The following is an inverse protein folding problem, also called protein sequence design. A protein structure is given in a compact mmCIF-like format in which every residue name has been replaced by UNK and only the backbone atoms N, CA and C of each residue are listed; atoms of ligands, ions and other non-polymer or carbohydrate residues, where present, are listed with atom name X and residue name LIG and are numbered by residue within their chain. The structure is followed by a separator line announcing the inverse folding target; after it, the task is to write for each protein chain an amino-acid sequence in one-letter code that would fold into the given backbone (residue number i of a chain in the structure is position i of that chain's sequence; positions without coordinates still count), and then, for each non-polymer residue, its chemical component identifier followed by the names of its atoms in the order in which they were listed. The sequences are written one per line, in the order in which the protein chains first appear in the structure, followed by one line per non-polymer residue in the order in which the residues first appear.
data_IF_133261759908
#
_entry.id   IF_133261759908
#
_cell.length_a   1.000
_cell.length_b   1.000
_cell.length_c   1.000
_cell.angle_alpha   90.00
_cell.angle_beta   90.00
_cell.angle_gamma   90.00
#
_symmetry.space_group_name_H-M   'P 1'
#
loop_
_entity.id
_entity.type
_entity.pdbx_description
1 polymer ?
#
# COMPACT_ATOMS: atom_id res chain seq x y z
N UNK A 1 -8.73 -9.02 -40.82
CA UNK A 1 -7.85 -9.73 -41.68
C UNK A 1 -5.97 -9.57 -40.93
N UNK A 2 -5.97 -10.26 -40.20
CA UNK A 2 -4.45 -9.63 -39.90
C UNK A 2 -3.83 -11.16 -39.49
N UNK A 3 -2.93 -11.61 -40.40
CA UNK A 3 -2.54 -13.28 -40.15
C UNK A 3 -1.13 -12.85 -39.57
N UNK A 4 -1.12 -13.96 -38.59
CA UNK A 4 -0.34 -14.94 -37.73
C UNK A 4 1.55 -14.16 -38.79
N UNK A 5 2.86 -13.98 -37.73
CA UNK A 5 3.82 -14.05 -38.37
C UNK A 5 4.77 -14.99 -36.97
N UNK A 6 4.69 -16.11 -36.96
CA UNK A 6 5.60 -16.96 -35.90
C UNK A 6 7.11 -17.09 -36.32
N UNK A 7 7.74 -15.90 -36.13
CA UNK A 7 8.78 -16.18 -36.03
C UNK A 7 9.62 -17.12 -34.58
N UNK A 8 10.46 -18.14 -34.93
CA UNK A 8 11.08 -18.93 -33.92
C UNK A 8 12.63 -17.64 -33.50
N UNK A 9 12.30 -17.48 -32.49
CA UNK A 9 13.61 -17.09 -32.14
C UNK A 9 14.22 -18.07 -30.68
N UNK A 10 15.79 -17.77 -31.14
CA UNK A 10 16.40 -18.76 -30.81
C UNK A 10 16.84 -18.62 -29.17
N UNK A 11 16.47 -19.44 -28.05
CA UNK A 11 16.84 -19.24 -26.67
C UNK A 11 18.00 -18.34 -26.85
N UNK A 12 18.23 -17.97 -26.52
CA UNK A 12 19.55 -17.29 -25.97
C UNK A 12 19.38 -16.28 -24.40
N UNK A 13 19.63 -16.93 -22.93
CA UNK A 13 19.39 -16.96 -21.94
C UNK A 13 20.39 -15.76 -21.53
N UNK A 14 19.41 -14.71 -21.75
CA UNK A 14 20.11 -13.19 -20.62
C UNK A 14 18.25 -13.04 -20.17
N UNK A 15 17.78 -12.96 -19.01
CA UNK A 15 16.00 -12.98 -18.38
C UNK A 15 16.73 -10.99 -18.32
N UNK A 16 15.61 -11.04 -19.18
CA UNK A 16 14.76 -9.73 -18.89
C UNK A 16 14.29 -9.37 -17.81
N UNK A 17 14.25 -8.35 -16.75
CA UNK A 17 14.34 -8.65 -15.64
C UNK A 17 12.37 -8.55 -15.47
N UNK A 18 11.86 -8.40 -15.76
CA UNK A 18 10.22 -8.25 -15.70
C UNK A 18 9.71 -9.23 -14.88
N UNK A 19 9.22 -9.39 -13.91
CA UNK A 19 8.38 -10.55 -12.80
C UNK A 19 7.33 -11.32 -14.00
N UNK A 20 7.13 -12.49 -13.56
CA UNK A 20 6.57 -13.49 -14.58
C UNK A 20 4.34 -12.76 -14.32
N UNK A 21 4.10 -12.49 -14.94
CA UNK A 21 3.05 -12.08 -15.45
C UNK A 21 1.75 -13.23 -14.20
N UNK A 22 2.11 -14.13 -13.63
CA UNK A 22 1.23 -14.66 -13.06
C UNK A 22 1.74 -15.14 -11.43
N UNK A 23 2.30 -14.15 -11.42
CA UNK A 23 2.79 -13.66 -9.69
C UNK A 23 1.81 -12.63 -9.05
N UNK A 24 0.77 -13.19 -7.72
CA UNK A 24 -0.21 -12.37 -7.53
C UNK A 24 0.68 -11.42 -6.29
N UNK A 25 1.83 -11.54 -5.85
CA UNK A 25 3.01 -11.02 -4.90
C UNK A 25 3.31 -10.27 -5.76
N UNK A 26 3.26 -8.83 -5.47
CA UNK A 26 4.02 -7.60 -6.60
C UNK A 26 4.97 -7.30 -5.94
N UNK A 27 4.95 -6.92 -4.29
CA UNK A 27 5.91 -6.39 -3.19
C UNK A 27 6.06 -7.50 -2.31
N UNK A 28 7.04 -7.94 -1.53
CA UNK A 28 7.17 -8.65 -0.50
C UNK A 28 7.95 -7.80 0.39
N UNK A 29 7.79 -7.50 1.73
CA UNK A 29 8.61 -6.52 2.83
C UNK A 29 8.92 -7.85 4.20
N UNK A 30 9.78 -8.17 4.33
CA UNK A 30 9.66 -9.48 5.53
C UNK A 30 10.89 -8.92 6.49
N UNK A 31 10.16 -8.52 7.83
CA UNK A 31 11.12 -8.03 8.95
C UNK A 31 12.06 -6.90 8.55
N UNK A 32 11.27 -5.60 7.33
CA UNK A 32 12.51 -4.85 7.10
C UNK A 32 12.20 -3.48 8.20
N UNK A 33 13.49 -3.61 8.83
CA UNK A 33 14.08 -2.38 9.63
C UNK A 33 15.49 -1.05 9.21
N UNK A 34 15.42 -0.70 8.61
CA UNK A 34 16.33 0.84 8.67
C UNK A 34 16.93 1.83 9.46
N UNK A 35 18.17 1.67 9.74
CA UNK A 35 18.38 2.81 10.72
C UNK A 35 19.38 3.60 10.19
N UNK A 36 19.45 4.71 10.54
CA UNK A 36 20.22 5.72 10.35
C UNK A 36 21.46 6.37 11.58
N UNK A 37 22.59 6.35 11.09
CA UNK A 37 23.48 6.67 12.14
C UNK A 37 23.53 8.19 12.74
N UNK A 38 23.07 8.48 13.50
CA UNK A 38 23.18 10.25 13.97
C UNK A 38 24.06 10.17 15.29
N UNK A 39 24.67 11.60 15.67
CA UNK A 39 25.35 12.03 16.76
C UNK A 39 25.32 11.26 18.15
N UNK A 40 23.63 10.84 18.18
CA UNK A 40 23.20 10.34 19.76
C UNK A 40 23.12 8.92 19.11
N UNK A 41 23.17 8.16 18.69
CA UNK A 41 23.36 6.91 18.24
C UNK A 41 22.12 6.27 16.86
N UNK A 42 22.17 5.68 16.70
CA UNK A 42 20.87 4.80 15.51
C UNK A 42 19.89 5.27 15.80
N UNK A 43 19.04 5.84 14.67
CA UNK A 43 17.79 6.38 14.31
C UNK A 43 17.21 5.49 13.62
N UNK A 44 15.82 4.82 14.14
CA UNK A 44 15.16 3.30 13.56
C UNK A 44 14.15 4.63 12.80
N UNK A 45 14.10 4.66 11.27
CA UNK A 45 12.95 5.42 10.36
C UNK A 45 11.96 4.16 9.98
N UNK A 46 12.55 2.68 9.96
CA UNK A 46 11.47 1.63 9.98
C UNK A 46 11.91 0.36 10.64
N UNK A 47 11.29 -0.27 11.72
CA UNK A 47 10.89 -0.79 12.17
C UNK A 47 10.06 -2.08 12.21
N UNK A 48 10.80 -3.34 11.91
CA UNK A 48 10.07 -4.60 11.51
C UNK A 48 8.76 -4.51 10.47
N UNK A 49 8.86 -3.85 9.64
CA UNK A 49 8.04 -3.37 8.88
C UNK A 49 7.89 -5.05 7.95
N UNK A 50 7.02 -5.66 7.91
CA UNK A 50 6.13 -6.40 7.15
C UNK A 50 4.83 -6.25 6.31
N UNK A 51 4.82 -6.35 4.88
CA UNK A 51 4.47 -5.68 4.37
C UNK A 51 4.44 -6.30 2.89
N UNK A 52 3.30 -7.14 2.42
CA UNK A 52 2.69 -7.76 0.95
C UNK A 52 1.92 -6.79 0.05
N UNK A 53 2.06 -6.43 -0.97
CA UNK A 53 0.95 -5.84 -1.99
C UNK A 53 1.15 -6.38 -3.43
N UNK A 54 -0.54 -7.35 -3.49
CA UNK A 54 -0.48 -7.65 -4.68
C UNK A 54 -0.37 -6.96 -6.49
N UNK A 55 -0.55 -7.83 -7.19
CA UNK A 55 -0.58 -6.96 -8.42
C UNK A 55 -1.95 -6.57 -8.49
N UNK A 56 -1.52 -5.46 -9.40
CA UNK A 56 -2.88 -4.76 -9.65
C UNK A 56 -3.59 -3.49 -8.63
N UNK A 57 -2.94 -3.74 -7.19
CA UNK A 57 -3.27 -3.37 -5.64
C UNK A 57 -3.40 -1.64 -5.80
N UNK A 58 -4.04 -0.90 -5.54
CA UNK A 58 -3.76 0.41 -5.29
C UNK A 58 -3.65 0.71 -3.59
N UNK A 59 -2.78 0.73 -3.65
CA UNK A 59 -1.91 0.92 -1.70
C UNK A 59 -1.72 2.23 -1.43
N UNK A 60 -2.89 2.90 -0.09
CA UNK A 60 -2.19 4.14 0.08
C UNK A 60 -1.16 3.89 1.34
N UNK A 61 -0.01 4.57 1.73
CA UNK A 61 0.60 4.82 3.24
C UNK A 61 0.31 6.26 3.58
N UNK A 62 -0.66 6.15 4.75
CA UNK A 62 -0.96 7.48 5.26
C UNK A 62 0.18 7.76 6.64
N UNK A 63 0.33 9.24 7.19
CA UNK A 63 0.99 8.76 8.74
C UNK A 63 1.78 10.32 8.71
N UNK A 64 2.25 10.09 9.93
CA UNK A 64 2.32 12.07 10.18
C UNK A 64 3.98 12.63 9.64
N UNK A 65 4.23 13.33 9.26
CA UNK A 65 5.57 13.89 8.97
C UNK A 65 6.97 13.19 9.84
N UNK A 66 7.79 12.39 9.20
CA UNK A 66 8.42 12.02 9.59
C UNK A 66 8.31 10.12 10.21
N UNK A 67 7.47 9.52 10.04
CA UNK A 67 7.07 8.60 10.53
C UNK A 67 7.49 7.43 9.46
N UNK A 68 8.62 7.65 8.77
CA UNK A 68 9.15 6.45 7.94
C UNK A 68 8.42 6.60 6.60
N UNK A 69 7.51 6.85 5.80
CA UNK A 69 7.05 6.71 4.93
C UNK A 69 7.80 7.17 3.68
N UNK A 70 8.20 8.40 3.37
CA UNK A 70 9.57 8.29 2.02
C UNK A 70 10.63 7.15 2.48
N UNK A 71 11.31 7.06 3.92
CA UNK A 71 11.89 5.73 4.01
C UNK A 71 11.42 4.32 3.42
N UNK A 72 10.22 4.39 3.72
CA UNK A 72 9.47 2.60 2.90
C UNK A 72 9.46 2.81 1.71
N UNK A 73 9.41 4.07 0.96
CA UNK A 73 9.13 4.25 -0.58
C UNK A 73 10.67 3.99 -1.25
N UNK A 74 11.80 4.13 -0.12
CA UNK A 74 13.26 4.18 -0.74
C UNK A 74 13.39 2.92 -1.06
N UNK A 75 13.00 2.22 -0.10
CA UNK A 75 13.37 0.84 0.11
C UNK A 75 12.28 -0.41 -0.70
N UNK A 76 11.33 0.07 -1.46
CA UNK A 76 10.25 -0.71 -2.44
C UNK A 76 11.20 -0.32 -3.57
N UNK A 77 11.69 0.95 -3.87
CA UNK A 77 12.27 1.09 -5.35
C UNK A 77 13.67 1.35 -5.09
N UNK A 78 14.16 0.44 -4.15
CA UNK A 78 15.76 0.21 -4.21
C UNK A 78 16.85 2.22 -4.21
N UNK A 79 16.18 2.94 -4.10
CA UNK A 79 16.75 4.14 -3.47
C UNK A 79 18.01 3.94 -2.15
N UNK A 80 17.38 3.30 -1.13
CA UNK A 80 18.33 2.58 -0.52
C UNK A 80 17.81 1.30 0.10
N UNK A 81 18.43 0.86 1.09
CA UNK A 81 18.63 -0.39 1.27
C UNK A 81 18.26 -0.52 2.93
N UNK A 82 17.78 -1.52 3.11
CA UNK A 82 17.40 -1.72 4.27
C UNK A 82 18.52 -2.52 5.18
N UNK A 83 18.67 -1.98 6.95
CA UNK A 83 19.47 -2.30 7.65
C UNK A 83 19.50 -4.24 8.19
N UNK A 84 17.87 -4.23 8.11
CA UNK A 84 17.45 -5.68 8.32
C UNK A 84 16.56 -6.24 7.50
N UNK A 85 16.23 -7.32 7.42
CA UNK A 85 15.17 -8.12 6.55
C UNK A 85 15.32 -7.88 5.28
N UNK A 86 14.69 -8.44 4.62
CA UNK A 86 14.45 -8.60 3.33
C UNK A 86 13.43 -7.66 2.45
N UNK A 87 13.65 -7.23 1.43
CA UNK A 87 12.66 -6.44 -0.12
C UNK A 87 12.70 -6.97 -1.10
N UNK A 88 11.92 -7.72 -1.99
CA UNK A 88 11.47 -8.56 -2.63
C UNK A 88 10.46 -7.78 -3.16
N UNK A 89 10.75 -7.30 -4.91
CA UNK A 89 9.84 -6.95 -5.98
C UNK A 89 9.66 -7.33 -7.00
N UNK A 90 8.24 -7.38 -7.60
CA UNK A 90 8.20 -8.41 -8.56
C UNK A 90 9.29 -9.57 -8.55
N UNK A 91 9.01 -10.62 -8.20
CA UNK A 91 10.11 -11.80 -7.73
C UNK A 91 11.91 -11.32 -7.52
N UNK A 92 11.67 -10.29 -7.47
CA UNK A 92 13.28 -10.15 -7.22
C UNK A 92 14.11 -9.25 -6.14
N UNK A 93 14.87 -10.29 -5.27
CA UNK A 93 15.28 -9.00 -3.93
C UNK A 93 16.07 -8.06 -4.10
N UNK A 94 15.82 -7.38 -4.41
CA UNK A 94 16.02 -5.88 -4.54
C UNK A 94 17.26 -5.73 -3.59
N UNK A 95 17.41 -5.70 -2.55
CA UNK A 95 18.02 -5.68 -1.25
C UNK A 95 19.92 -6.46 -1.36
N UNK A 96 19.96 -7.53 -2.38
CA UNK A 96 20.67 -7.99 -3.14
C UNK A 96 21.51 -7.79 -3.60
N UNK A 97 21.03 -6.75 -4.91
CA UNK A 97 21.17 -6.16 -6.07
C UNK A 97 22.26 -4.80 -5.95
N UNK A 98 23.57 -5.40 -6.55
CA UNK A 98 24.20 -3.96 -6.61
C UNK A 98 24.24 -2.79 -7.12
N UNK A 99 24.59 -1.84 -7.22
CA UNK A 99 24.50 -0.60 -7.47
C UNK A 99 24.62 -0.67 -8.76
N UNK A 100 25.25 -1.30 -9.26
CA UNK A 100 24.82 -1.04 -10.78
C UNK A 100 23.80 -2.38 -11.69
N UNK A 101 23.19 -2.91 -10.60
CA UNK A 101 21.99 -3.94 -11.24
C UNK A 101 21.03 -3.14 -10.42
N UNK A 102 20.70 -2.41 -9.53
CA UNK A 102 19.46 -2.04 -9.31
C UNK A 102 18.90 -0.85 -10.25
N UNK A 103 19.43 0.15 -10.35
CA UNK A 103 19.54 1.53 -11.06
C UNK A 103 18.47 0.98 -12.18
N UNK A 104 19.56 -0.17 -13.02
CA UNK A 104 18.48 -0.70 -14.39
C UNK A 104 17.71 -1.19 -14.08
N UNK A 105 17.04 -1.85 -12.76
CA UNK A 105 15.89 -2.78 -12.49
C UNK A 105 14.76 -2.23 -12.06
N UNK A 106 15.45 -0.89 -11.39
CA UNK A 106 14.36 0.11 -11.31
C UNK A 106 13.76 0.80 -12.07
N UNK A 107 14.68 1.22 -13.12
CA UNK A 107 14.39 1.68 -14.64
C UNK A 107 13.00 0.97 -15.10
N UNK A 108 13.06 -0.30 -15.27
CA UNK A 108 11.45 -1.25 -15.96
C UNK A 108 11.19 -1.73 -15.30
N UNK A 109 11.17 -1.56 -13.73
CA UNK A 109 10.33 -2.15 -13.10
C UNK A 109 9.22 -1.14 -11.80
N UNK A 110 10.14 0.14 -11.93
CA UNK A 110 9.12 0.90 -11.15
C UNK A 110 9.26 2.57 -11.69
N UNK A 111 7.88 3.10 -12.13
CA UNK A 111 7.87 4.18 -12.10
C UNK A 111 7.43 5.32 -10.65
N UNK A 112 8.71 6.48 -10.44
CA UNK A 112 8.65 7.09 -9.58
C UNK A 112 8.08 8.58 -9.83
N UNK A 113 6.82 8.87 -8.98
CA UNK A 113 6.54 10.01 -8.95
C UNK A 113 6.77 10.99 -7.90
N UNK A 114 7.09 12.23 -7.69
CA UNK A 114 7.54 12.63 -6.50
C UNK A 114 6.11 13.97 -6.47
N UNK A 115 6.34 14.31 -4.93
CA UNK A 115 5.66 15.88 -4.80
C UNK A 115 6.81 16.51 -5.43
N UNK A 116 7.53 17.17 -5.94
CA UNK A 116 8.28 18.22 -6.52
C UNK A 116 8.52 17.93 -8.41
N UNK A 117 7.67 16.91 -8.61
CA UNK A 117 7.60 16.53 -9.91
C UNK A 117 8.99 16.21 -10.42
N UNK A 118 10.43 16.97 -10.17
CA UNK A 118 11.64 16.46 -10.58
C UNK A 118 12.06 16.46 -11.90
N UNK A 119 10.90 17.31 -12.80
CA UNK A 119 11.54 17.68 -14.63
C UNK A 119 12.59 18.34 -14.52
N UNK A 120 13.74 18.17 -15.14
CA UNK A 120 14.46 18.42 -15.99
C UNK A 120 14.47 19.70 -16.44
N UNK A 121 14.37 21.35 -16.32
CA UNK A 121 14.71 22.31 -16.76
C UNK A 121 14.55 22.84 -18.26
N UNK A 122 15.82 21.96 -18.51
CA UNK A 122 16.59 22.55 -19.89
C UNK A 122 15.78 21.54 -20.87
N UNK A 123 14.92 20.36 -20.23
CA UNK A 123 14.66 19.81 -21.42
C UNK A 123 13.19 20.29 -21.95
N UNK A 124 12.14 19.80 -22.74
CA UNK A 124 11.22 19.75 -22.76
C UNK A 124 10.00 19.00 -22.71
N UNK A 125 8.97 19.01 -22.33
CA UNK A 125 8.50 18.11 -21.29
C UNK A 125 8.36 16.42 -22.33
N UNK A 126 8.09 16.43 -23.39
CA UNK A 126 8.68 15.26 -24.38
C UNK A 126 9.96 14.55 -23.88
N UNK A 127 10.90 15.38 -23.91
CA UNK A 127 12.18 15.26 -23.46
C UNK A 127 12.38 14.99 -22.21
N UNK A 128 11.50 15.41 -20.92
CA UNK A 128 11.78 14.46 -19.86
C UNK A 128 10.66 13.32 -19.69
N UNK A 129 9.79 13.03 -20.84
CA UNK A 129 9.21 11.74 -20.66
C UNK A 129 9.93 10.74 -21.19
N UNK A 130 10.79 10.72 -22.42
CA UNK A 130 11.94 10.05 -22.82
C UNK A 130 12.96 9.55 -22.07
N UNK A 131 13.17 10.95 -21.37
CA UNK A 131 14.28 10.30 -20.27
C UNK A 131 14.65 8.84 -19.45
N UNK A 132 13.94 7.95 -18.96
CA UNK A 132 13.60 6.99 -18.76
C UNK A 132 14.17 6.00 -19.76
N UNK A 133 13.72 6.47 -20.82
CA UNK A 133 14.05 5.25 -22.26
C UNK A 133 14.93 5.65 -22.76
N UNK A 134 16.16 6.88 -22.52
CA UNK A 134 17.73 6.66 -23.01
C UNK A 134 18.33 6.00 -22.02
N UNK A 135 18.02 5.34 -21.33
CA UNK A 135 18.65 5.01 -19.94
C UNK A 135 18.69 3.22 -20.22
N UNK A 136 17.31 3.07 -20.54
CA UNK A 136 16.78 1.64 -20.53
C UNK A 136 17.54 0.90 -21.73
N UNK A 137 17.53 1.59 -22.61
CA UNK A 137 17.90 0.98 -23.83
C UNK A 137 16.93 -0.03 -24.45
N UNK A 138 15.20 0.62 -23.93
CA UNK A 138 13.87 -0.29 -24.38
C UNK A 138 13.81 0.04 -25.60
N UNK A 139 13.97 1.15 -26.48
CA UNK A 139 13.71 1.68 -27.48
C UNK A 139 14.96 1.65 -28.60
N UNK A 140 14.46 0.87 -29.72
CA UNK A 140 16.05 0.88 -31.13
C UNK A 140 16.08 2.36 -31.13
N UNK A 141 15.12 3.34 -31.28
CA UNK A 141 15.81 4.33 -31.95
C UNK A 141 14.89 5.67 -31.21
N UNK A 142 15.53 7.04 -31.84
CA UNK A 142 14.53 8.35 -30.86
C UNK A 142 13.17 8.45 -31.61
N UNK A 143 12.74 8.65 -32.46
CA UNK A 143 11.54 8.19 -33.27
C UNK A 143 10.74 7.77 -32.57
N UNK A 144 10.92 6.38 -31.95
CA UNK A 144 10.48 5.20 -31.19
C UNK A 144 9.47 6.34 -29.82
N UNK A 145 10.86 6.58 -29.23
CA UNK A 145 10.26 7.30 -28.31
C UNK A 145 9.97 8.10 -27.91
N UNK A 146 10.28 9.16 -29.01
CA UNK A 146 9.34 10.51 -29.44
C UNK A 146 7.81 9.82 -28.99
N UNK A 147 7.73 8.84 -30.14
CA UNK A 147 5.94 8.10 -30.60
C UNK A 147 5.58 7.98 -29.04
N UNK A 148 6.02 7.31 -28.14
CA UNK A 148 5.86 6.52 -27.10
C UNK A 148 5.60 7.83 -25.94
N UNK A 149 6.48 8.83 -25.90
CA UNK A 149 6.65 10.18 -24.86
C UNK A 149 5.39 11.33 -25.53
N UNK A 150 4.72 11.06 -26.77
CA UNK A 150 3.51 11.77 -27.35
C UNK A 150 2.00 10.67 -26.66
N UNK A 151 2.54 10.06 -26.85
CA UNK A 151 1.56 8.93 -26.47
C UNK A 151 1.17 8.92 -24.96
N UNK A 152 2.14 9.25 -24.41
CA UNK A 152 1.75 9.25 -22.66
C UNK A 152 1.64 10.81 -22.19
N UNK A 153 1.81 11.64 -22.96
CA UNK A 153 1.21 12.44 -23.08
C UNK A 153 -0.13 13.11 -23.52
N UNK A 154 -0.40 12.74 -24.23
CA UNK A 154 -2.02 11.87 -24.31
C UNK A 154 -2.61 11.13 -23.35
N UNK A 155 -2.08 10.24 -22.82
CA UNK A 155 -2.83 9.77 -21.86
C UNK A 155 -2.88 10.39 -20.76
N UNK A 156 -2.12 11.50 -20.56
CA UNK A 156 -2.36 11.96 -19.63
C UNK A 156 -3.11 13.65 -19.47
N UNK A 157 -3.32 13.76 -20.60
CA UNK A 157 -3.99 14.72 -21.16
C UNK A 157 -3.17 16.41 -20.94
N UNK A 158 -2.17 16.13 -21.99
CA UNK A 158 -1.26 16.91 -21.93
C UNK A 158 -0.63 17.46 -23.10
N UNK A 159 -1.00 16.44 -24.16
CA UNK A 159 -0.41 16.49 -25.49
C UNK A 159 0.71 17.67 -25.98
N UNK A 160 -0.42 18.60 -26.50
CA UNK A 160 -0.35 19.99 -26.59
C UNK A 160 0.45 20.87 -25.85
N UNK A 161 0.94 20.43 -24.95
CA UNK A 161 2.44 21.18 -24.19
C UNK A 161 3.46 20.39 -23.76
N UNK A 162 3.48 19.04 -25.03
CA UNK A 162 4.84 18.06 -25.39
C UNK A 162 5.98 19.38 -25.33
N UNK A 163 6.38 20.00 -26.48
CA UNK A 163 7.07 20.60 -26.46
C UNK A 163 7.80 22.31 -26.05
N UNK A 164 6.90 22.65 -24.73
CA UNK A 164 7.37 23.44 -24.07
C UNK A 164 8.05 22.51 -22.95
N UNK A 165 8.35 23.62 -22.15
CA UNK A 165 9.36 23.03 -20.95
C UNK A 165 8.85 23.64 -19.81
N UNK A 166 9.26 22.92 -18.51
CA UNK A 166 8.57 22.93 -17.60
C UNK A 166 8.04 23.98 -17.05
N UNK A 167 8.84 24.67 -16.95
CA UNK A 167 8.54 26.34 -16.48
C UNK A 167 7.75 27.03 -17.49
N UNK A 168 6.81 26.48 -18.62
CA UNK A 168 5.54 27.19 -18.98
C UNK A 168 4.66 26.34 -19.17
N UNK A 169 4.23 25.70 -18.01
CA UNK A 169 3.42 24.70 -17.63
C UNK A 169 2.93 25.03 -16.39
N UNK A 170 1.82 24.99 -15.57
CA UNK A 170 1.66 25.04 -14.69
C UNK A 170 1.72 24.04 -13.16
N UNK A 171 1.91 23.86 -12.03
CA UNK A 171 2.12 22.63 -11.39
C UNK A 171 1.25 21.38 -11.28
N UNK A 172 -0.07 21.63 -11.54
CA UNK A 172 -0.99 20.41 -12.13
C UNK A 172 -0.16 19.79 -13.89
N UNK A 173 0.08 20.61 -14.07
CA UNK A 173 0.16 20.18 -15.73
C UNK A 173 1.79 19.17 -15.93
N UNK A 174 2.68 20.10 -15.40
CA UNK A 174 4.25 19.36 -14.83
C UNK A 174 3.62 17.85 -13.94
N UNK A 175 2.70 18.01 -13.05
CA UNK A 175 2.66 16.74 -12.07
C UNK A 175 2.32 15.64 -13.22
N UNK A 176 1.50 15.64 -14.39
CA UNK A 176 1.14 15.07 -15.80
C UNK A 176 2.30 14.74 -15.94
N UNK A 177 3.05 15.36 -16.30
CA UNK A 177 4.19 14.93 -17.73
C UNK A 177 5.16 14.12 -16.42
N UNK A 178 5.34 14.41 -14.88
CA UNK A 178 6.16 13.56 -14.38
C UNK A 178 5.24 12.19 -14.41
N UNK A 179 4.20 11.91 -14.51
CA UNK A 179 3.59 10.90 -14.71
C UNK A 179 3.33 9.82 -15.49
N UNK A 180 3.40 10.90 -16.84
CA UNK A 180 3.69 10.52 -18.10
C UNK A 180 4.83 9.61 -17.77
N UNK A 181 6.11 10.54 -17.72
CA UNK A 181 8.01 10.12 -17.46
C UNK A 181 7.70 8.69 -16.72
N UNK A 182 6.92 8.53 -15.48
CA UNK A 182 7.10 7.41 -14.83
C UNK A 182 6.49 5.87 -15.61
N UNK A 183 5.65 6.70 -16.88
CA UNK A 183 5.23 5.36 -17.45
C UNK A 183 5.89 5.09 -18.37
N UNK A 184 7.02 5.84 -18.84
CA UNK A 184 7.94 5.86 -20.19
C UNK A 184 7.94 4.24 -19.96
N UNK A 185 8.58 3.44 -19.48
CA UNK A 185 9.02 2.11 -20.04
C UNK A 185 7.73 0.84 -19.63
N UNK A 186 7.05 1.52 -19.47
CA UNK A 186 5.63 0.64 -18.93
C UNK A 186 5.71 0.04 -18.01
N UNK A 187 6.16 0.39 -16.74
CA UNK A 187 6.61 -0.50 -15.67
C UNK A 187 5.34 -1.35 -14.69
N UNK A 188 5.35 -1.91 -14.40
CA UNK A 188 4.30 -3.11 -13.50
C UNK A 188 3.96 -2.09 -11.73
N UNK A 189 5.08 -1.83 -11.46
CA UNK A 189 4.31 -0.87 -10.53
C UNK A 189 4.72 0.61 -10.51
N UNK A 190 4.34 1.88 -10.07
CA UNK A 190 4.39 2.89 -9.61
C UNK A 190 4.30 3.49 -8.88
N UNK A 191 4.93 3.98 -7.32
CA UNK A 191 5.29 4.53 -6.71
C UNK A 191 5.33 6.05 -6.65
N UNK A 192 4.32 6.82 -6.21
CA UNK A 192 3.70 7.96 -5.79
C UNK A 192 3.96 8.38 -4.88
N UNK A 193 5.30 9.34 -4.16
CA UNK A 193 5.11 9.88 -2.91
C UNK A 193 4.79 11.23 -2.86
N UNK A 194 3.74 11.82 -2.01
CA UNK A 194 3.03 12.58 -1.57
C UNK A 194 2.28 13.58 -3.43
N UNK A 195 1.98 12.78 -4.36
CA UNK A 195 2.00 13.52 -5.51
C UNK A 195 0.79 14.63 -6.13
N UNK A 196 -0.03 14.64 -4.77
CA UNK A 196 -0.93 15.74 -4.67
C UNK A 196 -0.76 17.10 -4.00
N UNK A 197 0.33 16.87 -3.34
CA UNK A 197 0.23 17.68 -1.91
C UNK A 197 0.75 19.38 -2.40
N UNK A 198 1.23 19.34 -3.37
CA UNK A 198 0.97 20.64 -4.14
C UNK A 198 0.20 21.41 -4.98
N UNK A 199 -0.79 20.79 -4.98
CA UNK A 199 -1.94 20.85 -5.80
C UNK A 199 -3.19 21.68 -5.16
N UNK A 200 -3.95 22.44 -6.39
CA UNK A 200 -5.28 22.59 -5.72
C UNK A 200 -6.35 21.43 -6.10
N UNK A 201 -7.33 21.23 -4.81
CA UNK A 201 -8.05 20.83 -4.81
C UNK A 201 -8.87 19.77 -6.09
N UNK A 202 -9.01 20.23 -7.32
CA UNK A 202 -9.60 20.28 -8.15
C UNK A 202 -8.34 19.69 -9.14
N UNK A 203 -7.30 19.83 -9.66
CA UNK A 203 -6.10 18.94 -9.87
C UNK A 203 -5.94 17.93 -9.36
N UNK A 204 -5.62 17.69 -7.96
CA UNK A 204 -5.26 16.60 -6.74
C UNK A 204 -6.17 15.43 -7.08
N UNK A 205 -7.67 16.07 -7.38
CA UNK A 205 -9.15 15.10 -7.74
C UNK A 205 -8.12 14.25 -9.03
N UNK A 206 -8.05 15.26 -10.11
CA UNK A 206 -7.87 15.04 -11.41
C UNK A 206 -6.83 13.64 -11.31
N UNK A 207 -5.42 14.11 -10.91
CA UNK A 207 -4.33 13.27 -10.72
C UNK A 207 -4.80 12.24 -9.85
N UNK A 208 -5.26 11.77 -9.03
CA UNK A 208 -6.17 10.90 -7.81
C UNK A 208 -6.86 9.81 -9.54
N UNK A 209 -7.91 10.49 -10.40
CA UNK A 209 -8.34 9.78 -11.10
C UNK A 209 -7.84 8.49 -12.09
N UNK A 210 -6.55 9.68 -12.90
CA UNK A 210 -5.66 9.07 -13.49
C UNK A 210 -4.82 7.97 -12.77
N UNK A 211 -4.64 7.85 -11.55
CA UNK A 211 -4.00 6.62 -11.18
C UNK A 211 -5.42 5.79 -11.08
N UNK A 212 -6.51 6.16 -10.44
CA UNK A 212 -7.48 4.99 -10.79
C UNK A 212 -7.58 4.05 -12.36
N UNK A 213 -7.38 5.11 -13.16
CA UNK A 213 -7.48 4.26 -14.72
C UNK A 213 -6.56 3.66 -14.88
N UNK A 214 -5.45 4.01 -14.19
CA UNK A 214 -4.14 3.27 -14.37
C UNK A 214 -4.16 1.95 -13.80
N UNK A 215 -4.82 1.67 -12.65
CA UNK A 215 -4.96 0.67 -11.55
C UNK A 215 -5.87 -0.12 -12.68
N UNK A 216 -6.66 0.09 -13.43
CA UNK A 216 -8.08 -0.81 -13.84
C UNK A 216 -7.13 -0.72 -15.15
N UNK A 217 -6.14 -0.61 -15.74
CA UNK A 217 -5.27 -1.20 -16.31
C UNK A 217 -4.62 -2.17 -16.46
N UNK A 218 -4.54 -2.51 -14.90
CA UNK A 218 -3.75 -3.55 -14.54
C UNK A 218 -1.86 -2.83 -13.79
N UNK A 219 -2.03 -1.66 -13.41
CA UNK A 219 -1.22 -0.95 -12.52
C UNK A 219 -1.59 -1.45 -11.32
N UNK A 220 -0.09 -1.94 -10.32
CA UNK A 220 -0.12 -1.68 -9.11
C UNK A 220 0.58 -0.44 -8.52
N UNK A 221 -0.71 0.50 -7.30
CA UNK A 221 -0.12 1.93 -7.32
C UNK A 221 0.06 1.85 -5.77
N UNK A 222 1.50 2.40 -5.89
CA UNK A 222 2.06 2.39 -4.08
C UNK A 222 1.84 3.99 -3.60
N UNK A 223 1.26 4.62 -3.09
CA UNK A 223 1.12 5.96 -2.84
C UNK A 223 1.36 6.19 -1.43
N UNK A 224 1.61 6.97 -1.17
CA UNK A 224 2.47 7.90 -0.16
C UNK A 224 1.68 9.17 -0.15
N UNK A 225 0.40 9.45 1.00
CA UNK A 225 -0.16 10.52 0.98
C UNK A 225 -0.76 11.13 2.64
N UNK A 226 -0.87 12.31 2.94
CA UNK A 226 -1.52 12.36 3.98
C UNK A 226 -2.96 13.12 3.57
N UNK A 227 -4.00 12.80 2.68
CA UNK A 227 -5.00 12.77 2.72
C UNK A 227 -6.23 11.77 2.82
N UNK A 228 -6.37 11.41 3.85
CA UNK A 228 -7.36 10.47 4.53
C UNK A 228 -8.22 10.41 3.31
N UNK A 229 -8.65 11.58 3.05
CA UNK A 229 -9.43 11.23 2.40
C UNK A 229 -9.43 11.02 0.62
N UNK A 230 -8.94 10.74 -0.30
CA UNK A 230 -8.22 10.20 -0.41
C UNK A 230 -8.13 8.45 -0.33
N UNK A 231 -6.85 8.47 0.39
CA UNK A 231 -6.72 7.18 0.72
C UNK A 231 -8.04 6.39 1.36
N UNK A 232 -8.92 6.72 1.70
CA UNK A 232 -10.25 5.55 1.77
C UNK A 232 -10.74 5.03 0.25
N UNK A 233 -9.96 5.96 -0.55
CA UNK A 233 -10.67 5.44 -1.93
C UNK A 233 -9.92 4.06 -2.84
N UNK A 234 -8.93 4.53 -1.59
CA UNK A 234 -8.04 2.69 -2.36
C UNK A 234 -7.91 1.25 -2.36
N UNK A 235 -7.72 0.42 -2.89
CA UNK A 235 -7.95 -0.77 -2.29
C UNK A 235 -7.91 -1.22 -0.77
N UNK A 236 -6.74 -0.28 -0.50
CA UNK A 236 -6.28 -0.58 0.66
C UNK A 236 -5.60 0.18 1.55
N UNK A 237 -5.43 0.83 2.84
CA UNK A 237 -5.01 1.77 3.36
C UNK A 237 -3.98 1.43 4.08
N UNK A 238 -2.70 1.98 4.75
CA UNK A 238 -1.48 1.46 5.32
C UNK A 238 -0.96 2.45 6.59
N UNK A 239 -1.41 2.58 7.99
CA UNK A 239 -1.07 3.86 8.72
C UNK A 239 0.57 3.34 8.89
N UNK A 240 1.48 4.52 9.14
CA UNK A 240 2.51 4.65 9.40
C UNK A 240 2.89 5.64 10.49
N UNK A 241 3.15 4.90 11.77
CA UNK A 241 3.66 5.63 12.36
C UNK A 241 4.75 5.27 13.21
N UNK A 242 5.83 6.30 13.44
CA UNK A 242 6.88 5.70 14.30
C UNK A 242 8.18 4.88 13.75
N UNK A 243 7.97 4.86 12.72
CA UNK A 243 8.42 3.65 11.57
C UNK A 243 8.05 2.34 11.76
N UNK A 244 6.60 1.97 12.28
CA UNK A 244 6.23 0.67 12.07
C UNK A 244 4.48 0.73 11.41
N UNK A 245 4.16 -0.17 11.09
CA UNK A 245 2.86 -0.17 10.52
C UNK A 245 1.88 -0.70 11.82
N UNK A 246 0.64 0.15 11.20
CA UNK A 246 -0.37 0.12 12.40
C UNK A 246 -1.59 -0.51 11.71
N UNK A 247 -2.67 -1.29 11.91
CA UNK A 247 -3.36 -2.10 11.33
C UNK A 247 -4.86 -1.11 11.38
N UNK A 248 -5.05 -0.75 9.79
CA UNK A 248 -6.31 -0.31 10.12
C UNK A 248 -7.78 -0.71 10.80
N UNK A 249 -8.02 -1.75 10.88
CA UNK A 249 -8.87 -2.13 12.08
C UNK A 249 -8.49 -1.53 13.48
N UNK A 250 -7.39 -1.13 13.67
CA UNK A 250 -7.26 -0.78 15.06
C UNK A 250 -8.00 0.90 15.15
N UNK A 251 -7.83 1.23 14.24
CA UNK A 251 -7.59 2.87 14.12
C UNK A 251 -9.18 3.20 13.79
N UNK A 252 -10.15 1.75 13.32
CA UNK A 252 -11.91 1.63 13.45
C UNK A 252 -11.94 1.46 14.75
N UNK A 253 -11.49 0.23 15.47
CA UNK A 253 -11.96 0.28 16.71
C UNK A 253 -11.90 1.30 17.53
N UNK A 254 -10.76 2.30 17.71
CA UNK A 254 -10.52 2.91 18.04
C UNK A 254 -10.05 4.49 17.72
N UNK A 255 -11.32 4.86 16.86
CA UNK A 255 -11.07 6.54 16.26
C UNK A 255 -10.40 7.89 17.03
N UNK A 256 -10.36 7.63 18.35
CA UNK A 256 -10.14 8.56 19.15
C UNK A 256 -8.72 8.76 19.83
N UNK A 257 -8.07 7.66 19.20
CA UNK A 257 -6.57 7.29 19.94
C UNK A 257 -5.73 8.28 18.63
N UNK A 258 -4.87 8.32 19.37
CA UNK A 258 -3.35 9.10 18.35
C UNK A 258 -2.77 7.89 17.94
N UNK A 259 -1.95 8.00 16.97
CA UNK A 259 -1.30 7.02 16.06
C UNK A 259 0.20 6.23 17.51
N UNK A 260 0.52 7.25 18.11
CA UNK A 260 1.12 6.80 19.29
C UNK A 260 0.64 5.32 20.30
N UNK A 261 -0.53 6.33 20.31
CA UNK A 261 -1.32 5.14 21.11
C UNK A 261 -1.85 3.94 20.82
N UNK A 262 -1.96 4.17 19.22
CA UNK A 262 -2.32 2.90 18.41
C UNK A 262 -0.85 2.18 18.08
N UNK A 263 -0.13 2.61 17.80
CA UNK A 263 1.40 1.64 17.65
C UNK A 263 1.45 1.30 19.05
N UNK A 264 1.28 2.07 20.26
CA UNK A 264 1.43 1.12 21.54
C UNK A 264 -0.33 0.32 21.68
N UNK A 265 -1.18 -0.28 21.40
CA UNK A 265 -2.20 -1.01 21.37
C UNK A 265 -1.66 -1.96 20.82
N UNK A 266 -1.05 -1.85 19.12
CA UNK A 266 -0.56 -3.41 18.36
C UNK A 266 0.51 -3.91 18.85
N UNK A 267 1.40 -3.18 19.71
CA UNK A 267 2.17 -4.03 20.18
C UNK A 267 2.03 -4.96 21.54
N UNK A 268 0.97 -4.12 22.09
CA UNK A 268 0.11 -5.02 23.44
C UNK A 268 -0.72 -6.02 22.76
N UNK A 269 -1.22 -6.34 21.98
CA UNK A 269 -2.00 -6.81 20.73
C UNK A 269 -1.59 -8.71 20.67
N UNK A 270 -2.44 -9.28 21.06
CA UNK A 270 -1.83 -10.95 20.48
C UNK A 270 -2.78 -11.07 19.32
N UNK A 271 -2.42 -11.57 18.27
CA UNK A 271 -3.49 -12.50 17.31
C UNK A 271 -3.29 -13.55 17.77
N UNK A 272 -4.78 -13.70 17.33
CA UNK A 272 -5.48 -15.64 17.92
C UNK A 272 -6.41 -16.01 17.15
N UNK A 273 -6.36 -16.93 16.29
CA UNK A 273 -6.83 -17.80 15.27
C UNK A 273 -7.97 -18.25 15.84
N UNK A 274 -8.43 -18.87 14.93
CA UNK A 274 -9.71 -19.38 15.80
C UNK A 274 -10.72 -20.26 13.95
N UNK A 275 -11.29 -21.58 14.73
CA UNK A 275 -11.58 -22.12 13.26
C UNK A 275 -12.94 -21.63 13.61
N UNK A 276 -13.91 -21.89 12.04
CA UNK A 276 -15.11 -21.88 11.46
C UNK A 276 -16.04 -22.65 12.72
N UNK A 277 -17.19 -21.61 13.28
CA UNK A 277 -18.12 -22.39 14.57
C UNK A 277 -17.02 -22.52 15.72
N UNK A 278 -15.89 -22.16 16.01
CA UNK A 278 -15.18 -22.02 17.70
C UNK A 278 -16.06 -21.41 18.27
N UNK A 279 -15.79 -21.44 19.51
CA UNK A 279 -16.40 -20.68 20.66
C UNK A 279 -15.52 -19.89 21.68
N UNK A 280 -15.45 -18.29 20.92
CA UNK A 280 -14.29 -17.70 21.26
C UNK A 280 -14.73 -17.18 23.34
N UNK A 281 -15.62 -16.89 23.17
CA UNK A 281 -16.42 -16.81 24.73
C UNK A 281 -17.81 -17.46 24.77
N UNK A 282 -17.73 -18.65 26.17
CA UNK A 282 -18.59 -19.07 26.21
C UNK A 282 -20.01 -18.41 26.73
N UNK A 283 -20.48 -19.15 26.97
CA UNK A 283 -22.26 -18.43 27.29
C UNK A 283 -21.87 -18.07 29.11
N UNK A 284 -21.77 -16.69 29.41
CA UNK A 284 -21.65 -16.01 30.96
C UNK A 284 -19.87 -15.81 31.12
N UNK A 285 -19.43 -16.28 30.32
CA UNK A 285 -18.17 -15.73 30.48
C UNK A 285 -17.64 -14.36 30.36
N UNK A 286 -17.02 -13.22 31.21
CA UNK A 286 -17.06 -12.60 31.06
C UNK A 286 -15.10 -12.10 30.51
N UNK A 287 -15.36 -11.73 29.26
CA UNK A 287 -14.01 -11.50 28.93
C UNK A 287 -13.10 -10.60 29.46
N UNK A 288 -11.58 -11.00 30.06
CA UNK A 288 -10.67 -11.03 30.17
C UNK A 288 -9.92 -9.54 29.39
N UNK A 289 -9.86 -9.78 27.74
CA UNK A 289 -9.38 -9.24 27.28
C UNK A 289 -10.30 -8.64 26.18
N UNK A 290 -10.42 -7.14 25.41
CA UNK A 290 -10.60 -6.45 24.32
C UNK A 290 -10.19 -7.35 22.76
N UNK A 291 -11.41 -7.90 22.46
CA UNK A 291 -11.12 -8.34 20.80
C UNK A 291 -11.85 -7.64 19.96
N UNK A 292 -10.93 -7.35 19.10
CA UNK A 292 -10.85 -6.83 17.68
C UNK A 292 -11.15 -7.91 16.07
N UNK A 293 -11.80 -7.73 15.51
CA UNK A 293 -12.11 -8.32 14.37
C UNK A 293 -10.64 -8.21 13.62
N UNK A 294 -9.95 -9.14 13.37
CA UNK A 294 -8.78 -8.62 12.26
C UNK A 294 -9.19 -9.31 10.78
N UNK A 295 -9.76 -10.66 10.40
CA UNK A 295 -10.24 -11.31 9.47
C UNK A 295 -11.06 -11.89 10.15
N UNK A 296 -12.24 -11.73 9.04
CA UNK A 296 -13.52 -12.60 9.15
C UNK A 296 -14.72 -11.96 9.62
N UNK A 297 -15.00 -12.73 10.18
CA UNK A 297 -16.10 -12.06 11.57
C UNK A 297 -16.61 -13.01 12.43
N UNK A 298 -17.32 -12.46 13.42
CA UNK A 298 -17.68 -13.18 14.57
C UNK A 298 -19.20 -12.95 14.79
N UNK A 299 -20.13 -14.25 15.22
CA UNK A 299 -21.51 -14.12 15.55
C UNK A 299 -21.50 -13.79 17.46
N UNK A 300 -22.30 -12.88 17.48
CA UNK A 300 -22.89 -13.03 18.93
C UNK A 300 -24.53 -13.26 19.01
N UNK A 301 -24.35 -14.84 19.59
CA UNK A 301 -25.70 -15.49 19.86
C UNK A 301 -25.64 -15.18 21.54
N UNK A 302 -27.23 -15.22 21.47
CA UNK A 302 -28.08 -15.30 22.67
C UNK A 302 -28.83 -16.42 22.47
N UNK A 303 -29.41 -17.43 23.82
CA UNK A 303 -30.11 -18.33 24.06
C UNK A 303 -30.99 -17.64 24.54
N UNK A 304 -32.26 -17.99 23.81
CA UNK A 304 -33.45 -17.92 24.34
C UNK A 304 -34.41 -18.85 25.44
N UNK A 305 -35.15 -18.38 26.01
CA UNK A 305 -35.42 -19.40 27.43
C UNK A 305 -36.19 -20.80 26.92
N UNK A 306 -36.14 -21.03 25.33
CA UNK A 306 -36.73 -22.48 24.54
C UNK A 306 -35.37 -23.01 24.53
N UNK A 307 -33.94 -22.43 24.68
CA UNK A 307 -33.06 -23.07 24.49
C UNK A 307 -32.32 -23.06 23.26
N UNK A 308 -32.92 -22.23 22.25
CA UNK A 308 -32.83 -21.78 20.61
C UNK A 308 -31.80 -20.38 21.04
N UNK A 309 -30.78 -20.71 19.96
CA UNK A 309 -29.82 -19.75 19.64
C UNK A 309 -30.29 -18.82 18.46
N UNK A 310 -29.60 -17.17 18.73
CA UNK A 310 -30.17 -16.63 17.81
C UNK A 310 -29.01 -15.74 17.67
N UNK A 311 -28.68 -15.53 16.43
CA UNK A 311 -27.45 -14.69 15.93
C UNK A 311 -27.94 -12.85 16.23
N UNK A 312 -27.65 -12.06 17.54
CA UNK A 312 -28.02 -11.04 17.51
C UNK A 312 -26.88 -9.84 16.79
N UNK A 313 -25.93 -10.30 16.99
CA UNK A 313 -25.06 -9.47 15.99
C UNK A 313 -23.78 -10.14 15.36
N UNK A 314 -23.33 -9.42 14.54
CA UNK A 314 -22.28 -9.78 13.18
C UNK A 314 -21.38 -9.12 13.46
N UNK A 315 -20.00 -9.19 13.78
CA UNK A 315 -19.04 -8.03 13.88
C UNK A 315 -18.00 -8.69 12.95
N UNK A 316 -17.41 -7.28 12.19
CA UNK A 316 -16.38 -7.52 10.98
C UNK A 316 -15.39 -6.74 10.95
N UNK A 317 -14.09 -6.67 10.21
CA UNK A 317 -13.06 -6.65 10.73
C UNK A 317 -13.01 -4.93 10.90
N UNK A 318 -12.31 -4.32 12.05
CA UNK A 318 -12.30 -3.24 12.37
C UNK A 318 -13.22 -3.12 13.68
N UNK A 319 -14.43 -3.68 14.01
CA UNK A 319 -15.06 -3.63 14.91
C UNK A 319 -14.55 -4.84 16.36
N UNK A 320 -15.09 -4.53 17.65
CA UNK A 320 -14.59 -4.96 18.28
C UNK A 320 -15.38 -5.49 19.78
N UNK A 321 -15.40 -6.29 20.63
CA UNK A 321 -16.18 -6.87 21.93
C UNK A 321 -15.05 -6.80 22.87
N UNK A 322 -15.61 -5.91 23.89
CA UNK A 322 -14.87 -6.05 25.35
C UNK A 322 -15.76 -6.52 27.38
N UNK A 323 -17.33 -6.15 26.52
CA UNK A 323 -18.24 -6.32 27.03
C UNK A 323 -19.58 -6.59 26.28
N UNK A 324 -19.93 -7.72 26.65
CA UNK A 324 -21.37 -8.01 25.95
C UNK A 324 -22.59 -7.63 27.08
N UNK A 325 -22.69 -6.64 27.67
CA UNK A 325 -23.59 -6.09 28.44
C UNK A 325 -24.72 -5.93 27.36
N UNK A 326 -25.56 -7.20 27.23
CA UNK A 326 -27.09 -7.01 26.18
C UNK A 326 -28.29 -6.39 27.22
N UNK A 327 -28.58 -5.15 27.86
CA UNK A 327 -29.66 -4.42 28.52
C UNK A 327 -30.60 -5.08 28.04
N UNK A 328 -31.40 -5.77 28.54
CA UNK A 328 -32.55 -5.57 29.10
C UNK A 328 -33.17 -6.55 30.22
N UNK A 329 -33.30 -6.46 31.08
CA UNK A 329 -34.12 -7.17 32.15
C UNK A 329 -33.72 -8.72 32.43
N UNK A 330 -32.02 -9.12 33.39
CA UNK A 330 -32.24 -10.61 33.66
C UNK A 330 -31.89 -11.02 32.86
N UNK A 331 -31.05 -11.58 33.87
CA UNK A 331 -29.67 -12.89 33.79
C UNK A 331 -29.50 -13.39 31.64
N UNK A 332 -28.70 -12.86 31.31
CA UNK A 332 -27.92 -12.49 29.86
C UNK A 332 -26.92 -13.26 29.59
N UNK A 333 -26.53 -14.50 29.07
CA UNK A 333 -25.79 -15.36 28.71
C UNK A 333 -25.23 -15.12 26.96
N UNK A 334 -24.15 -14.24 26.75
CA UNK A 334 -24.39 -13.96 25.20
C UNK A 334 -22.64 -15.06 24.92
N UNK A 335 -23.22 -15.52 23.87
CA UNK A 335 -21.83 -16.43 23.19
C UNK A 335 -21.48 -15.94 22.13
N UNK A 336 -20.10 -15.76 21.61
CA UNK A 336 -19.52 -14.86 20.66
C UNK A 336 -18.84 -16.66 20.00
N UNK A 337 -19.10 -16.23 19.29
CA UNK A 337 -18.42 -17.83 17.81
C UNK A 337 -17.91 -16.93 16.75
N UNK A 338 -17.05 -17.71 16.33
CA UNK A 338 -16.44 -17.64 15.06
C UNK A 338 -16.91 -18.08 14.08
N UNK A 339 -17.46 -16.80 12.67
CA UNK A 339 -18.59 -16.98 12.10
C UNK A 339 -18.00 -18.05 11.11
N UNK A 340 -19.25 -19.08 10.45
CA UNK A 340 -18.84 -20.54 9.74
C UNK A 340 -18.96 -20.11 8.50
N UNK A 341 -18.98 -18.98 7.88
CA UNK A 341 -19.12 -18.37 6.48
C UNK A 341 -17.97 -17.78 6.03
N UNK A 342 -16.86 -17.72 7.08
CA UNK A 342 -15.61 -17.51 6.37
C UNK A 342 -14.74 -18.58 6.69
N UNK A 343 -13.28 -19.06 6.20
CA UNK A 343 -12.55 -20.09 6.00
C UNK A 343 -11.72 -20.26 7.49
N UNK A 344 -10.74 -18.78 7.68
CA UNK A 344 -10.58 -18.59 9.13
C UNK A 344 -10.43 -16.97 9.75
N UNK A 345 -10.79 -16.88 11.01
CA UNK A 345 -11.57 -16.10 11.68
C UNK A 345 -10.00 -15.43 12.94
N UNK A 346 -9.25 -14.17 12.43
CA UNK A 346 -8.39 -14.14 13.08
C UNK A 346 -8.66 -12.44 14.01
N UNK A 347 -8.54 -12.47 15.05
CA UNK A 347 -8.75 -11.46 16.31
C UNK A 347 -7.37 -11.58 17.28
N UNK A 348 -7.53 -9.94 17.28
CA UNK A 348 -6.24 -9.24 17.71
C UNK A 348 -7.14 -9.09 19.37
N UNK A 349 -6.41 -9.64 20.06
CA UNK A 349 -6.17 -9.56 21.69
C UNK A 349 -6.03 -8.78 22.33
N UNK A 350 -6.26 -7.37 23.68
CA UNK A 350 -5.67 -6.63 24.18
C UNK A 350 -6.08 -7.05 25.87
N UNK A 351 -4.82 -7.24 26.03
CA UNK A 351 -5.22 -6.92 27.73
C UNK A 351 -6.21 -5.60 28.39
N UNK A 352 -7.15 -5.71 29.05
CA UNK A 352 -7.54 -4.70 29.85
C UNK A 352 -6.51 -4.13 31.10
N UNK A 353 -5.52 -3.07 30.56
CA UNK A 353 -5.08 -2.34 31.17
C UNK A 353 -5.87 -1.59 32.09
N UNK A 354 -4.75 -1.70 33.77
CA UNK A 354 -5.04 -1.55 35.11
C UNK A 354 -5.10 0.26 34.86
N UNK A 355 -6.13 0.63 34.69
CA UNK A 355 -6.53 2.08 34.88
C UNK A 355 -6.77 2.91 33.18
N UNK A 356 -7.93 2.53 33.35
CA UNK A 356 -9.35 3.56 32.35
C UNK A 356 -8.25 4.26 31.05
N UNK A 357 -7.45 3.81 30.38
CA UNK A 357 -7.00 4.20 29.44
C UNK A 357 -7.23 4.02 27.67
N UNK A 358 -8.34 3.39 27.24
CA UNK A 358 -8.71 2.61 26.31
C UNK A 358 -10.32 3.40 25.73
#
# INVERSE_FOLDING_TARGET
MFARLRGKTKDDGEGNGRPPTDATLLIDLKDVSKAYETPTGPFFALKDINLQVDNGEFVAVIGKSGSGKTTLVNMITGIDRPTLGQVIVGGTPIHELSEGQVSPWRGLNVGLVFQFFQLLPSLTNVENVMLPMDFSNTFKNNKERQARALHLLDLVDIEEHAFKKPSEISGGQQQRVAIARSLANDPPIIVADEPTGNLDSVTAQAIFELFERLVDQGKTIFMVTHDKDLARRVTRTIILSDGEIIDEYLETAFPKLDDGRLAEARKLAEPQSFTPGETILAEGEQPQKCYIVNEGAVEILLREPNGQQISVARLKPGQYFEKIDLLRGGAKIAMVIADPGYDEIELLALEKGGGGAW
#
